data_IF_283039125300
#
_entry.id   IF_283039125300
#
_cell.length_a   1.000
_cell.length_b   1.000
_cell.length_c   1.000
_cell.angle_alpha   90.00
_cell.angle_beta   90.00
_cell.angle_gamma   90.00
#
_symmetry.space_group_name_H-M   'P 1'
#
loop_
_entity.id
_entity.type
_entity.pdbx_description
1 polymer ?
#
# COMPACT_ATOMS: atom_id res chain seq x y z
N UNK A 1 44.06 -26.51 44.68
CA UNK A 1 43.38 -25.93 43.73
C UNK A 1 42.08 -25.19 43.64
N UNK A 2 42.18 -24.29 44.27
CA UNK A 2 41.59 -22.82 44.68
C UNK A 2 41.11 -22.07 43.71
N UNK A 3 40.56 -21.66 42.61
CA UNK A 3 40.25 -20.74 41.31
C UNK A 3 39.68 -19.51 42.10
N UNK A 4 40.34 -18.26 42.22
CA UNK A 4 40.16 -17.40 42.38
C UNK A 4 39.26 -16.24 41.30
N UNK A 5 37.90 -16.29 41.58
CA UNK A 5 37.15 -15.85 41.15
C UNK A 5 37.05 -13.87 41.25
N UNK A 6 37.71 -13.27 39.73
CA UNK A 6 37.82 -12.03 40.07
C UNK A 6 36.51 -11.24 39.54
N UNK A 7 36.32 -10.10 40.25
CA UNK A 7 35.09 -9.47 40.25
C UNK A 7 35.80 -8.08 39.06
N UNK A 8 33.96 -8.03 38.43
CA UNK A 8 34.16 -6.88 37.51
C UNK A 8 34.53 -5.55 38.02
N UNK A 9 35.25 -4.64 37.59
CA UNK A 9 35.24 -3.08 37.90
C UNK A 9 33.74 -2.40 37.42
N UNK A 10 32.86 -1.81 38.35
CA UNK A 10 32.46 -1.11 37.81
C UNK A 10 32.90 0.46 37.25
N UNK A 11 32.68 1.03 35.79
CA UNK A 11 33.03 1.76 35.22
C UNK A 11 31.81 3.30 35.70
N UNK A 12 31.80 3.90 36.48
CA UNK A 12 30.95 5.11 36.60
C UNK A 12 31.23 6.69 35.81
N UNK A 13 30.22 6.70 34.77
CA UNK A 13 30.54 7.29 33.94
C UNK A 13 29.87 8.65 34.53
N UNK A 14 30.78 9.86 34.85
CA UNK A 14 30.14 11.30 35.55
C UNK A 14 29.04 11.56 34.60
N UNK A 15 27.93 12.00 34.70
CA UNK A 15 27.15 12.69 33.86
C UNK A 15 27.46 14.30 34.22
N UNK A 16 27.84 15.43 33.43
CA UNK A 16 27.88 16.70 33.69
C UNK A 16 27.95 17.03 32.32
N UNK A 17 26.99 17.85 31.81
CA UNK A 17 27.02 19.29 31.52
C UNK A 17 25.64 19.89 30.90
N UNK A 18 25.26 21.35 31.58
CA UNK A 18 24.60 21.78 31.24
C UNK A 18 24.38 22.73 29.65
N UNK A 19 23.68 22.54 29.13
CA UNK A 19 23.03 23.45 28.26
C UNK A 19 21.31 23.79 28.48
N UNK A 20 21.58 25.18 29.31
CA UNK A 20 20.25 26.38 29.02
C UNK A 20 20.22 26.92 27.99
N UNK A 21 19.22 27.41 27.10
CA UNK A 21 18.89 28.44 26.76
C UNK A 21 18.85 28.82 25.15
N UNK A 22 18.42 28.24 24.18
CA UNK A 22 17.76 29.04 23.18
C UNK A 22 16.98 28.50 22.60
N UNK A 23 15.73 28.44 22.49
CA UNK A 23 14.57 28.63 21.80
C UNK A 23 13.53 29.19 22.59
N UNK A 24 13.20 30.71 22.04
CA UNK A 24 12.26 31.74 22.30
C UNK A 24 10.80 31.25 21.11
N UNK A 25 9.72 30.59 21.75
CA UNK A 25 8.43 30.56 20.81
C UNK A 25 8.20 31.58 19.80
N UNK A 26 8.24 31.17 18.83
CA UNK A 26 7.36 32.16 17.41
C UNK A 26 5.86 31.97 17.91
N UNK A 27 5.51 32.63 18.63
CA UNK A 27 3.46 32.35 18.54
C UNK A 27 3.33 33.73 17.26
N UNK A 28 2.41 34.02 17.09
CA UNK A 28 1.40 35.24 16.86
C UNK A 28 2.06 36.40 15.67
N UNK A 29 2.02 35.87 14.58
CA UNK A 29 1.63 36.65 13.74
C UNK A 29 1.30 35.58 12.43
N UNK A 30 0.58 35.39 12.22
CA UNK A 30 -0.60 35.48 10.67
C UNK A 30 -2.33 34.40 10.90
N UNK A 31 -2.91 35.23 11.80
CA UNK A 31 -4.33 34.78 12.09
C UNK A 31 -4.58 36.06 11.66
N UNK A 32 -4.93 36.76 10.41
CA UNK A 32 -6.07 37.41 9.96
C UNK A 32 -5.84 37.83 8.61
N UNK A 33 -6.28 37.34 7.72
CA UNK A 33 -7.01 37.30 6.35
C UNK A 33 -7.57 35.85 5.84
N UNK A 34 -8.64 35.98 4.97
CA UNK A 34 -9.47 35.15 4.52
C UNK A 34 -10.51 34.08 5.33
N UNK A 35 -10.78 34.77 5.89
CA UNK A 35 -12.78 34.75 5.87
C UNK A 35 -13.52 34.92 5.40
N UNK A 36 -13.46 36.44 4.92
CA UNK A 36 -14.61 36.94 3.61
C UNK A 36 -14.87 36.69 2.96
N UNK A 37 -14.41 35.39 2.14
CA UNK A 37 -14.80 35.07 0.78
C UNK A 37 -15.48 33.84 0.49
N UNK A 38 -16.26 32.94 1.57
CA UNK A 38 -16.69 31.29 1.55
C UNK A 38 -17.90 31.82 1.81
N UNK A 39 -18.82 32.65 2.28
CA UNK A 39 -20.60 32.69 2.67
C UNK A 39 -21.18 33.29 1.06
N UNK A 40 -20.56 32.99 -0.28
CA UNK A 40 -21.71 33.62 -1.13
C UNK A 40 -21.91 32.02 -2.30
N UNK A 41 -21.64 31.16 -1.41
CA UNK A 41 -21.61 30.12 -2.67
C UNK A 41 -22.99 29.17 -2.43
N UNK A 42 -23.64 28.57 -1.20
CA UNK A 42 -24.51 28.01 -1.00
C UNK A 42 -25.87 28.63 -0.57
N UNK A 43 -26.33 29.10 -1.83
CA UNK A 43 -27.67 29.71 -1.91
C UNK A 43 -28.74 29.79 -3.35
N UNK A 44 -28.30 28.65 -3.90
CA UNK A 44 -28.57 28.23 -5.12
C UNK A 44 -28.92 27.15 -5.47
N UNK A 45 -29.32 26.24 -4.71
CA UNK A 45 -30.05 25.16 -5.21
C UNK A 45 -31.32 24.89 -4.22
N UNK A 46 -32.29 25.24 -4.50
CA UNK A 46 -33.54 24.65 -3.44
C UNK A 46 -34.58 25.47 -4.28
N UNK A 47 -34.75 24.97 -5.18
CA UNK A 47 -36.61 24.58 -6.09
C UNK A 47 -36.17 23.84 -7.09
N UNK A 48 -37.43 23.19 -6.85
CA UNK A 48 -38.31 22.28 -8.04
C UNK A 48 -38.05 20.83 -7.74
N UNK A 49 -38.58 20.14 -6.45
CA UNK A 49 -39.21 18.53 -7.29
C UNK A 49 -40.26 18.48 -6.00
N UNK A 50 -41.42 18.91 -6.87
CA UNK A 50 -42.76 18.68 -6.61
C UNK A 50 -43.68 17.16 -6.47
N UNK A 51 -44.50 16.85 -5.69
CA UNK A 51 -45.25 15.52 -5.98
C UNK A 51 -45.19 14.27 -6.73
N UNK A 52 -44.70 13.53 -5.14
CA UNK A 52 -45.22 11.86 -5.28
C UNK A 52 -46.46 11.50 -3.52
N UNK A 53 -47.54 11.52 -4.29
CA UNK A 53 -48.30 11.41 -3.37
C UNK A 53 -48.02 9.81 -2.57
N UNK A 54 -48.54 9.77 -1.10
CA UNK A 54 -48.81 8.63 -0.52
C UNK A 54 -49.52 7.61 -1.08
N UNK A 55 -49.16 6.55 0.12
CA UNK A 55 -50.37 6.17 1.04
C UNK A 55 -50.03 6.04 2.22
N UNK A 56 -50.45 6.20 3.33
CA UNK A 56 -50.43 6.01 5.06
C UNK A 56 -51.01 4.40 4.73
N UNK A 57 -50.05 4.00 5.96
CA UNK A 57 -50.93 2.81 6.63
C UNK A 57 -51.01 2.96 8.60
N UNK A 58 -51.95 3.72 8.83
CA UNK A 58 -52.30 3.36 10.25
C UNK A 58 -52.29 2.04 11.12
N UNK A 59 -51.33 1.87 11.71
CA UNK A 59 -52.03 0.64 12.78
C UNK A 59 -51.70 1.28 14.34
N UNK A 60 -52.78 1.81 14.40
CA UNK A 60 -53.22 2.14 15.84
C UNK A 60 -53.06 0.74 16.58
N UNK A 61 -52.03 0.70 18.17
CA UNK A 61 -52.51 -0.31 19.30
C UNK A 61 -51.89 0.27 20.48
N UNK A 62 -53.18 0.75 21.49
CA UNK A 62 -53.13 1.07 22.16
C UNK A 62 -53.39 -0.54 23.17
N UNK A 63 -52.43 -0.60 24.04
CA UNK A 63 -52.65 -1.56 25.30
C UNK A 63 -51.66 -0.41 26.79
N UNK A 64 -52.70 -0.73 27.83
CA UNK A 64 -52.89 0.04 28.73
C UNK A 64 -51.86 -0.85 29.85
N UNK A 65 -51.43 -0.09 30.62
CA UNK A 65 -51.35 0.00 32.21
C UNK A 65 -50.19 -1.97 32.90
N UNK A 66 -49.45 -1.60 33.92
CA UNK A 66 -49.48 -1.85 34.83
C UNK A 66 -49.54 -3.49 35.55
N UNK A 67 -48.41 -3.98 35.90
CA UNK A 67 -48.23 -5.19 37.33
C UNK A 67 -47.14 -5.22 38.00
N UNK A 68 -46.97 -4.67 39.02
CA UNK A 68 -45.68 -5.10 39.81
C UNK A 68 -45.23 -6.49 40.34
N UNK A 69 -44.07 -6.89 40.86
CA UNK A 69 -43.38 -7.68 42.18
C UNK A 69 -42.79 -8.83 41.38
N UNK A 70 -41.80 -9.34 41.98
CA UNK A 70 -41.21 -10.19 42.88
C UNK A 70 -41.64 -11.52 42.27
N UNK A 71 -40.41 -12.74 41.44
CA UNK A 71 -40.45 -14.05 42.12
C UNK A 71 -39.07 -14.84 40.93
N UNK A 72 -38.07 -14.76 42.01
CA UNK A 72 -36.75 -15.56 41.46
C UNK A 72 -37.34 -17.54 41.07
N UNK A 73 -37.60 -17.10 39.48
CA UNK A 73 -37.63 -18.50 39.49
C UNK A 73 -36.70 -18.97 38.70
N UNK A 74 -35.96 -20.46 38.81
CA UNK A 74 -35.39 -21.09 38.72
C UNK A 74 -35.66 -21.60 37.02
N UNK A 75 -34.80 -21.81 36.56
CA UNK A 75 -35.02 -22.18 35.05
C UNK A 75 -35.06 -23.88 34.57
N UNK A 76 -36.66 -24.26 34.30
CA UNK A 76 -36.63 -25.51 34.61
C UNK A 76 -36.16 -26.00 32.87
N UNK A 77 -35.44 -26.38 32.50
CA UNK A 77 -34.49 -26.92 30.90
C UNK A 77 -35.94 -27.27 30.23
N UNK A 78 -36.34 -26.41 29.17
CA UNK A 78 -37.35 -26.81 28.28
C UNK A 78 -36.64 -27.95 27.05
N UNK A 79 -37.24 -28.99 27.53
CA UNK A 79 -36.87 -30.04 26.07
C UNK A 79 -37.07 -29.97 24.67
N UNK A 80 -36.77 -29.11 24.11
CA UNK A 80 -37.05 -28.43 22.89
C UNK A 80 -36.98 -29.57 21.97
N UNK A 81 -38.05 -29.68 21.21
CA UNK A 81 -38.42 -30.76 19.92
C UNK A 81 -37.57 -30.72 19.03
N UNK A 82 -36.29 -31.08 19.09
CA UNK A 82 -35.37 -31.43 17.96
C UNK A 82 -36.06 -31.88 17.02
N UNK A 83 -36.92 -32.41 16.20
CA UNK A 83 -36.92 -33.28 14.86
C UNK A 83 -37.77 -32.04 14.23
N UNK A 84 -37.88 -30.64 14.88
CA UNK A 84 -38.43 -29.85 14.05
C UNK A 84 -37.71 -28.62 13.17
N UNK A 85 -36.26 -29.18 14.09
CA UNK A 85 -35.48 -28.52 12.77
C UNK A 85 -34.77 -29.16 12.18
N UNK A 86 -34.30 -30.54 12.15
CA UNK A 86 -33.88 -31.24 11.01
C UNK A 86 -34.58 -31.02 9.52
N UNK A 87 -36.15 -30.75 9.90
CA UNK A 87 -37.16 -30.93 8.83
C UNK A 87 -36.84 -29.61 8.10
N UNK A 88 -36.43 -28.02 8.30
CA UNK A 88 -36.25 -27.11 7.99
C UNK A 88 -34.92 -26.93 6.89
N UNK A 89 -33.73 -27.94 7.37
CA UNK A 89 -32.31 -27.88 6.92
C UNK A 89 -32.39 -28.38 5.36
N UNK A 90 -32.98 -29.54 5.36
CA UNK A 90 -33.21 -29.75 3.93
C UNK A 90 -33.42 -29.25 2.90
N UNK A 91 -34.13 -28.40 2.26
CA UNK A 91 -34.63 -27.49 1.25
C UNK A 91 -32.98 -26.64 1.28
N UNK A 92 -32.22 -26.26 2.00
CA UNK A 92 -31.18 -24.96 2.39
C UNK A 92 -29.82 -26.16 1.40
N UNK A 93 -29.36 -27.12 1.78
CA UNK A 93 -28.94 -27.69 1.22
C UNK A 93 -29.15 -28.68 -0.15
N UNK A 94 -30.16 -28.70 -0.49
CA UNK A 94 -30.87 -28.63 -2.03
C UNK A 94 -30.25 -27.89 -2.87
N UNK A 95 -30.23 -26.67 -2.40
CA UNK A 95 -30.30 -25.29 -2.84
C UNK A 95 -29.06 -24.90 -3.65
N UNK A 96 -27.71 -25.25 -2.28
CA UNK A 96 -26.02 -25.14 -1.98
C UNK A 96 -25.83 -26.27 -3.29
N UNK A 97 -26.37 -27.43 -3.14
CA UNK A 97 -25.88 -28.29 -4.48
C UNK A 97 -26.45 -28.07 -5.97
N UNK A 98 -27.28 -27.56 -6.03
CA UNK A 98 -27.71 -27.31 -7.35
C UNK A 98 -27.02 -25.92 -8.05
N UNK A 99 -26.54 -24.75 -7.01
CA UNK A 99 -25.25 -23.83 -7.59
C UNK A 99 -24.77 -24.17 -7.78
N UNK A 100 -23.59 -25.06 -6.94
CA UNK A 100 -22.58 -26.20 -7.56
C UNK A 100 -22.35 -26.59 -8.80
N UNK A 101 -23.20 -27.18 -8.81
CA UNK A 101 -23.48 -27.88 -10.32
C UNK A 101 -23.68 -26.81 -11.39
N UNK A 102 -24.13 -25.27 -11.24
CA UNK A 102 -24.77 -24.84 -12.65
C UNK A 102 -23.22 -23.93 -12.54
N UNK A 103 -22.26 -23.85 -11.45
CA UNK A 103 -20.94 -23.46 -11.63
C UNK A 103 -19.70 -24.11 -12.14
N UNK A 104 -20.14 -25.32 -12.19
CA UNK A 104 -19.06 -26.62 -13.03
C UNK A 104 -19.81 -26.83 -14.62
N UNK A 105 -20.98 -26.38 -15.04
CA UNK A 105 -20.90 -26.21 -16.27
C UNK A 105 -20.56 -24.69 -17.06
N UNK A 106 -20.84 -23.84 -16.01
CA UNK A 106 -20.67 -22.36 -17.52
C UNK A 106 -18.61 -22.08 -17.34
N UNK A 107 -17.85 -23.20 -16.78
CA UNK A 107 -16.86 -22.76 -16.63
C UNK A 107 -16.03 -23.92 -17.96
N UNK A 108 -16.74 -24.36 -18.73
CA UNK A 108 -16.20 -24.84 -20.35
C UNK A 108 -16.76 -24.27 -21.79
N UNK A 109 -17.02 -22.90 -21.50
CA UNK A 109 -17.33 -21.90 -22.77
C UNK A 109 -15.70 -21.31 -22.80
N UNK A 110 -14.99 -21.89 -23.17
CA UNK A 110 -13.52 -21.21 -24.03
C UNK A 110 -13.81 -20.85 -25.29
N UNK A 111 -13.25 -19.18 -24.94
CA UNK A 111 -12.52 -18.33 -26.02
C UNK A 111 -12.04 -19.13 -27.11
N UNK A 112 -13.03 -18.82 -28.41
CA UNK A 112 -12.27 -18.65 -29.78
C UNK A 112 -12.46 -17.41 -29.87
N UNK A 113 -11.17 -17.25 -31.01
CA UNK A 113 -10.79 -16.00 -31.77
C UNK A 113 -10.91 -14.65 -31.79
N UNK A 114 -9.37 -13.94 -31.31
CA UNK A 114 -8.87 -12.97 -32.08
C UNK A 114 -7.42 -13.36 -32.79
N UNK A 115 -7.70 -13.56 -34.02
CA UNK A 115 -6.46 -13.46 -35.36
C UNK A 115 -6.05 -12.36 -35.34
N UNK A 116 -4.66 -12.32 -35.51
CA UNK A 116 -3.33 -11.41 -36.15
C UNK A 116 -4.40 -10.25 -36.84
N UNK A 117 -3.51 -8.63 -36.83
CA UNK A 117 -3.21 -8.27 -37.65
C UNK A 117 -1.95 -7.48 -37.75
N UNK A 118 -1.16 -8.01 -38.86
CA UNK A 118 0.13 -7.65 -39.38
C UNK A 118 -0.08 -6.04 -40.42
N UNK A 119 1.28 -5.74 -40.65
CA UNK A 119 1.20 -4.46 -41.80
C UNK A 119 0.43 -3.03 -41.51
N UNK A 120 1.42 -1.97 -41.44
CA UNK A 120 1.55 -1.05 -42.00
C UNK A 120 2.98 -0.64 -42.01
N UNK A 121 3.95 -0.01 -43.38
CA UNK A 121 5.15 0.68 -43.17
C UNK A 121 4.84 1.83 -43.77
N UNK A 122 6.06 2.58 -43.91
CA UNK A 122 6.59 3.42 -44.49
C UNK A 122 5.78 5.07 -43.74
N UNK A 123 7.28 5.69 -43.22
CA UNK A 123 8.03 6.95 -43.98
C UNK A 123 8.84 7.35 -43.47
N UNK A 124 9.57 7.90 -44.85
CA UNK A 124 11.51 8.29 -44.49
C UNK A 124 11.19 9.59 -44.90
N UNK A 125 12.11 10.52 -44.17
CA UNK A 125 12.86 11.45 -44.61
C UNK A 125 13.23 12.91 -43.77
N UNK A 126 14.59 13.20 -43.62
CA UNK A 126 14.57 14.59 -43.44
C UNK A 126 15.31 14.72 -42.05
N UNK A 127 16.09 15.62 -41.18
CA UNK A 127 17.13 16.60 -41.73
C UNK A 127 18.18 15.91 -40.75
N UNK A 128 19.59 15.87 -40.57
CA UNK A 128 20.67 17.00 -40.66
C UNK A 128 21.27 17.83 -39.69
N UNK A 129 22.07 18.00 -39.26
CA UNK A 129 22.90 18.98 -38.34
C UNK A 129 23.30 18.40 -36.92
N UNK A 130 24.93 17.74 -37.18
CA UNK A 130 26.07 18.52 -36.98
C UNK A 130 26.51 19.27 -35.43
N UNK A 131 27.16 18.63 -34.44
CA UNK A 131 28.13 19.67 -34.17
C UNK A 131 29.35 18.33 -33.37
N UNK A 132 30.90 17.95 -33.63
CA UNK A 132 31.48 17.55 -32.48
C UNK A 132 32.03 18.41 -31.42
N UNK A 133 32.63 17.71 -30.38
CA UNK A 133 33.39 18.37 -29.74
C UNK A 133 34.33 17.36 -28.74
N UNK A 134 35.64 16.71 -28.72
CA UNK A 134 36.49 16.35 -28.31
C UNK A 134 36.59 16.92 -26.67
N UNK A 135 37.27 15.93 -26.00
CA UNK A 135 38.63 15.89 -24.77
C UNK A 135 37.81 15.70 -23.45
N UNK A 136 37.94 15.64 -22.25
CA UNK A 136 39.19 15.49 -21.65
C UNK A 136 39.06 14.30 -20.70
N UNK A 137 40.67 13.85 -21.02
CA UNK A 137 41.45 12.96 -19.79
C UNK A 137 41.73 13.75 -18.97
N UNK A 138 41.25 12.95 -17.36
CA UNK A 138 42.43 13.76 -16.01
C UNK A 138 42.94 11.95 -15.19
N UNK A 139 44.26 12.17 -15.73
CA UNK A 139 44.69 10.66 -14.51
C UNK A 139 44.59 11.54 -13.82
N UNK A 140 44.69 10.98 -12.67
CA UNK A 140 44.91 10.91 -11.23
C UNK A 140 46.34 9.45 -11.01
N UNK A 141 47.63 9.92 -10.96
CA UNK A 141 48.48 9.35 -10.36
C UNK A 141 48.31 9.24 -8.75
N UNK A 142 49.07 8.23 -8.31
CA UNK A 142 50.17 8.25 -7.18
C UNK A 142 49.72 6.96 -6.55
N UNK A 143 50.86 5.52 -6.41
CA UNK A 143 51.75 5.31 -5.79
C UNK A 143 53.01 4.31 -5.95
N UNK A 144 53.66 4.95 -6.01
CA UNK A 144 55.22 3.75 -5.62
C UNK A 144 55.35 2.70 -4.45
N UNK A 145 55.62 1.95 -4.24
CA UNK A 145 56.79 1.45 -3.91
C UNK A 145 56.82 -0.47 -3.44
N UNK A 146 57.19 -1.06 -4.50
CA UNK A 146 58.88 -1.98 -3.91
C UNK A 146 58.35 -2.78 -3.29
N UNK A 147 59.41 -4.30 -3.29
CA UNK A 147 59.54 -5.28 -4.24
C UNK A 147 59.51 -6.52 -3.83
N UNK A 148 59.55 -7.41 -4.06
CA UNK A 148 60.18 -8.79 -4.57
C UNK A 148 60.10 -9.39 -5.63
N UNK A 149 61.06 -10.03 -6.30
CA UNK A 149 61.67 -10.80 -7.73
C UNK A 149 60.68 -12.29 -7.12
N UNK A 150 60.72 -13.19 -8.19
CA UNK A 150 61.12 -14.29 -8.46
C UNK A 150 60.60 -14.83 -10.09
N UNK A 151 61.61 -14.96 -10.28
CA UNK A 151 61.74 -15.47 -12.12
C UNK A 151 61.09 -16.72 -12.47
N UNK A 152 60.32 -17.11 -13.08
CA UNK A 152 60.06 -17.85 -14.44
C UNK A 152 59.59 -17.33 -15.66
N UNK A 153 60.67 -17.67 -16.63
CA UNK A 153 60.56 -17.54 -17.98
C UNK A 153 60.06 -18.88 -18.74
N UNK A 154 59.76 -18.74 -19.60
CA UNK A 154 59.50 -19.62 -20.83
C UNK A 154 57.77 -19.09 -21.87
N UNK A 155 58.02 -18.78 -23.20
CA UNK A 155 57.16 -19.51 -24.23
C UNK A 155 56.28 -18.60 -24.37
N UNK A 156 56.28 -17.56 -25.60
CA UNK A 156 55.50 -17.20 -26.17
C UNK A 156 54.74 -18.25 -27.21
N UNK A 157 53.11 -18.00 -27.12
CA UNK A 157 52.40 -18.98 -28.52
C UNK A 157 51.39 -17.86 -28.81
N UNK A 158 51.59 -17.39 -29.86
CA UNK A 158 50.88 -16.21 -30.94
C UNK A 158 49.34 -16.48 -31.02
N UNK A 159 48.50 -15.95 -30.69
CA UNK A 159 47.07 -16.22 -30.76
C UNK A 159 47.01 -15.00 -32.19
N UNK A 160 46.58 -16.16 -32.92
CA UNK A 160 46.32 -14.94 -34.42
C UNK A 160 44.73 -15.40 -34.56
N UNK A 161 43.27 -15.19 -34.19
CA UNK A 161 42.30 -15.35 -34.30
C UNK A 161 41.11 -14.10 -34.20
N UNK A 162 41.35 -13.97 -35.47
CA UNK A 162 40.30 -12.54 -36.06
C UNK A 162 38.69 -12.69 -35.56
N UNK A 163 37.86 -12.30 -34.48
CA UNK A 163 36.75 -12.91 -34.10
C UNK A 163 36.12 -11.34 -34.85
N UNK A 164 35.45 -11.56 -35.81
CA UNK A 164 34.68 -10.03 -36.51
C UNK A 164 33.03 -9.98 -35.23
N UNK A 165 33.51 -8.99 -34.60
CA UNK A 165 32.21 -8.66 -33.82
C UNK A 165 30.54 -7.94 -34.52
N UNK A 166 30.13 -8.48 -35.08
CA UNK A 166 28.74 -8.18 -35.61
C UNK A 166 28.06 -7.58 -34.86
N UNK A 167 28.65 -6.46 -33.81
CA UNK A 167 27.82 -5.88 -33.37
C UNK A 167 26.66 -4.72 -34.41
N UNK A 168 25.28 -5.20 -34.49
CA UNK A 168 24.59 -4.29 -34.58
C UNK A 168 23.00 -4.89 -35.02
N UNK A 169 22.61 -4.88 -33.83
CA UNK A 169 21.29 -4.11 -33.91
C UNK A 169 20.67 -3.88 -32.59
N UNK A 170 20.80 -2.68 -32.10
CA UNK A 170 20.36 -1.72 -31.23
C UNK A 170 19.07 -0.98 -31.62
N UNK A 171 18.10 -1.97 -31.99
CA UNK A 171 16.58 -1.87 -32.15
C UNK A 171 16.13 -0.41 -30.95
N UNK A 172 16.17 0.87 -31.18
CA UNK A 172 15.65 1.52 -30.26
C UNK A 172 14.60 1.68 -29.37
N UNK A 173 14.92 1.41 -28.51
CA UNK A 173 13.73 1.01 -27.54
C UNK A 173 13.37 2.11 -27.29
N UNK A 174 12.03 3.23 -27.90
CA UNK A 174 11.63 4.60 -27.49
C UNK A 174 11.18 4.06 -26.06
N UNK A 175 11.60 5.29 -24.74
CA UNK A 175 12.13 5.05 -23.27
C UNK A 175 10.78 5.89 -23.63
N UNK A 176 9.36 5.12 -23.33
CA UNK A 176 8.41 5.63 -23.07
C UNK A 176 8.04 6.15 -21.53
N UNK A 177 9.06 7.20 -21.32
CA UNK A 177 8.92 8.05 -20.36
C UNK A 177 7.38 8.08 -20.39
N UNK A 178 7.17 7.77 -19.07
CA UNK A 178 5.60 7.95 -18.53
C UNK A 178 5.00 9.57 -18.26
N UNK A 179 4.54 10.21 -19.01
CA UNK A 179 4.30 11.60 -18.89
C UNK A 179 3.91 11.89 -17.00
N UNK A 180 4.59 12.49 -16.64
CA UNK A 180 4.32 13.35 -15.10
C UNK A 180 2.43 12.92 -15.12
N UNK A 181 1.96 13.02 -15.93
CA UNK A 181 0.31 13.78 -15.63
C UNK A 181 -0.59 12.02 -15.77
N UNK A 182 0.35 11.11 -16.01
CA UNK A 182 0.17 9.31 -16.23
C UNK A 182 0.69 9.08 -14.86
N UNK A 183 1.66 9.71 -14.20
CA UNK A 183 1.99 8.96 -13.57
C UNK A 183 1.56 9.20 -12.14
N UNK A 184 0.94 10.67 -12.19
CA UNK A 184 -0.01 11.63 -10.95
C UNK A 184 -1.54 10.97 -11.28
N UNK A 185 -2.08 10.87 -12.27
CA UNK A 185 -3.81 9.95 -12.35
C UNK A 185 -3.49 8.89 -12.10
N UNK A 186 -2.40 7.83 -12.22
CA UNK A 186 -2.83 6.48 -11.66
C UNK A 186 -2.22 6.36 -9.98
N UNK A 187 -2.14 7.89 -8.97
CA UNK A 187 -1.68 7.18 -7.72
C UNK A 187 -3.06 8.37 -7.03
N UNK A 188 -3.91 8.67 -7.81
CA UNK A 188 -4.87 9.33 -7.50
C UNK A 188 -6.14 8.04 -7.64
N UNK A 189 -6.48 7.92 -6.07
CA UNK A 189 -7.90 7.11 -5.61
C UNK A 189 -8.97 7.75 -6.37
N UNK A 190 -9.39 8.82 -5.76
CA UNK A 190 -10.28 9.80 -6.19
C UNK A 190 -10.86 10.39 -4.45
N UNK A 191 -10.63 9.29 -3.46
CA UNK A 191 -10.81 9.82 -2.01
C UNK A 191 -9.64 9.86 -1.31
N UNK A 192 -8.08 9.07 -1.59
CA UNK A 192 -7.02 9.62 -1.29
C UNK A 192 -6.05 9.44 -2.64
N UNK A 193 -4.84 10.61 -2.00
CA UNK A 193 -3.82 10.47 -3.04
C UNK A 193 -2.64 9.19 -2.01
N UNK A 194 -2.04 8.22 -2.90
CA UNK A 194 -1.32 7.47 -3.12
C UNK A 194 0.27 8.42 -3.26
N UNK A 195 1.09 8.69 -2.53
CA UNK A 195 2.57 9.67 -3.08
C UNK A 195 3.11 8.92 -3.40
N UNK A 196 4.68 8.56 -4.38
CA UNK A 196 5.71 8.26 -4.83
C UNK A 196 6.32 7.80 -3.56
N UNK A 197 6.43 8.28 -2.41
CA UNK A 197 6.89 8.19 -1.70
C UNK A 197 6.74 7.08 -0.43
N UNK A 198 5.19 6.94 -0.86
CA UNK A 198 4.36 5.50 -0.02
C UNK A 198 4.74 4.40 -0.89
N UNK A 199 4.64 4.65 -2.10
CA UNK A 199 4.88 3.41 -2.86
C UNK A 199 6.56 2.80 -3.09
N UNK A 200 7.08 3.83 -2.76
CA UNK A 200 8.92 4.04 -2.58
C UNK A 200 9.27 2.81 -1.26
N UNK A 201 8.93 3.51 -0.32
CA UNK A 201 8.73 3.21 1.09
C UNK A 201 8.25 1.38 0.60
N UNK A 202 7.30 1.17 0.24
CA UNK A 202 6.81 -0.53 0.43
C UNK A 202 7.73 -1.22 -0.62
N UNK A 203 7.72 -0.63 -1.70
CA UNK A 203 9.00 -1.06 -2.83
C UNK A 203 10.29 -1.86 -2.11
N UNK A 204 10.70 -1.00 -1.23
CA UNK A 204 11.88 -1.31 -0.89
C UNK A 204 11.83 -2.64 0.65
N UNK A 205 10.84 -2.33 1.29
CA UNK A 205 10.48 -3.01 2.29
C UNK A 205 9.89 -4.48 1.58
N UNK A 206 9.31 -4.79 0.51
CA UNK A 206 9.23 -5.84 -0.39
C UNK A 206 10.32 -6.46 -1.11
N UNK A 207 11.32 -5.48 -1.33
CA UNK A 207 12.65 -6.14 -1.75
C UNK A 207 13.56 -7.00 -1.01
N UNK A 208 13.83 -6.05 0.16
CA UNK A 208 14.48 -6.25 1.10
C UNK A 208 14.09 -7.97 1.73
N UNK A 209 12.59 -7.88 1.91
CA UNK A 209 12.31 -9.34 2.65
C UNK A 209 12.20 -10.42 2.13
N UNK A 210 12.64 -10.06 0.74
CA UNK A 210 12.62 -11.23 -0.26
C UNK A 210 13.89 -11.33 -0.66
N UNK A 211 14.87 -10.30 -0.51
CA UNK A 211 16.14 -11.05 -0.57
C UNK A 211 17.27 -10.13 -2.00
N UNK A 212 16.14 -8.75 -2.52
CA UNK A 212 16.65 -7.89 -3.10
C UNK A 212 17.26 -6.89 -2.47
N UNK A 213 18.28 -6.04 -3.04
CA UNK A 213 18.76 -5.24 -2.83
C UNK A 213 17.85 -3.73 -2.28
N UNK A 214 17.83 -2.93 -1.89
CA UNK A 214 16.98 -1.66 -1.82
C UNK A 214 16.92 -0.49 -3.27
N UNK A 215 16.37 -0.07 -3.84
CA UNK A 215 16.21 1.18 -4.52
C UNK A 215 16.99 2.09 -4.45
N UNK A 216 17.24 2.38 -2.94
CA UNK A 216 18.58 3.89 -2.44
C UNK A 216 19.70 3.15 -2.49
N UNK A 217 20.07 1.90 -2.37
CA UNK A 217 21.25 1.71 -2.12
C UNK A 217 21.91 0.18 -3.07
N UNK A 218 22.54 0.70 -4.63
CA UNK A 218 22.50 -0.06 -5.47
C UNK A 218 23.72 -1.06 -5.19
N UNK A 219 24.55 -0.77 -4.15
CA UNK A 219 26.26 -1.09 -3.55
C UNK A 219 25.54 -2.06 -2.34
N UNK A 220 23.87 -2.12 -1.87
CA UNK A 220 23.82 -3.33 -1.25
C UNK A 220 23.58 -4.45 -1.74
N UNK A 221 24.00 -5.64 -1.10
CA UNK A 221 24.32 -7.25 -0.98
C UNK A 221 22.68 -7.42 -1.53
N UNK A 222 22.45 -7.99 -2.85
CA UNK A 222 21.15 -8.63 -3.36
C UNK A 222 21.25 -8.77 -4.76
N UNK A 223 19.50 -9.64 -4.93
CA UNK A 223 19.00 -9.30 -6.33
C UNK A 223 19.19 -7.85 -6.56
N UNK A 224 19.45 -7.43 -8.31
CA UNK A 224 18.34 -6.39 -8.62
C UNK A 224 16.88 -6.78 -8.24
N UNK A 225 16.33 -5.91 -7.77
CA UNK A 225 15.08 -5.43 -7.72
C UNK A 225 14.05 -5.12 -8.71
N UNK A 226 15.02 -4.70 -10.52
CA UNK A 226 14.11 -4.71 -11.29
C UNK A 226 14.20 -6.50 -11.84
N UNK A 227 15.14 -6.87 -11.73
CA UNK A 227 15.21 -8.36 -12.14
C UNK A 227 14.70 -9.37 -11.54
N UNK A 228 13.17 -9.17 -11.57
CA UNK A 228 11.85 -10.17 -11.44
C UNK A 228 11.26 -10.81 -12.32
N UNK A 229 11.22 -12.44 -12.17
CA UNK A 229 10.70 -12.79 -13.42
C UNK A 229 8.98 -13.88 -12.67
N UNK A 230 8.56 -13.74 -14.13
CA UNK A 230 6.84 -14.61 -13.59
C UNK A 230 7.36 -15.70 -13.11
N UNK A 231 6.21 -15.98 -12.34
CA UNK A 231 6.32 -17.30 -11.32
C UNK A 231 7.21 -17.15 -10.22
N UNK A 232 8.34 -16.07 -9.72
CA UNK A 232 8.67 -15.50 -8.62
C UNK A 232 7.29 -15.37 -7.63
N UNK A 233 7.86 -15.74 -6.85
CA UNK A 233 7.44 -16.04 -4.98
C UNK A 233 7.64 -15.14 -4.30
N UNK A 234 7.09 -13.67 -4.23
CA UNK A 234 7.38 -12.86 -3.45
C UNK A 234 6.28 -12.91 -2.06
N UNK A 235 7.08 -11.99 -0.92
CA UNK A 235 6.59 -12.61 0.62
C UNK A 235 6.54 -11.01 0.97
N UNK A 236 4.67 -10.65 0.71
CA UNK A 236 3.87 -9.45 0.52
C UNK A 236 4.17 -9.48 2.45
N UNK A 237 3.78 -7.70 3.19
CA UNK A 237 3.54 -7.51 4.41
C UNK A 237 3.14 -8.14 5.11
N UNK A 238 1.51 -8.56 4.80
CA UNK A 238 0.95 -9.45 5.16
C UNK A 238 0.87 -10.87 5.40
N UNK A 239 2.16 -11.34 4.93
CA UNK A 239 2.79 -12.70 4.99
C UNK A 239 1.98 -13.28 4.04
N UNK A 240 1.03 -12.85 3.07
CA UNK A 240 0.51 -13.43 1.87
C UNK A 240 1.57 -13.43 0.38
N UNK A 241 1.48 -14.39 0.17
CA UNK A 241 2.54 -14.62 -1.09
C UNK A 241 1.92 -14.59 -2.10
N UNK A 242 2.97 -13.22 -2.75
CA UNK A 242 2.20 -12.94 -4.17
C UNK A 242 3.32 -13.73 -5.77
N UNK A 243 2.07 -14.20 -6.79
CA UNK A 243 3.19 -14.96 -7.85
C UNK A 243 3.50 -13.43 -8.62
N UNK A 244 4.19 -13.39 -9.06
CA UNK A 244 4.79 -12.38 -10.24
C UNK A 244 4.09 -12.60 -11.39
N UNK A 245 3.58 -12.08 -12.19
CA UNK A 245 3.17 -12.25 -13.31
C UNK A 245 4.09 -11.92 -14.70
N UNK A 246 3.26 -11.76 -16.25
CA UNK A 246 4.61 -10.85 -17.11
C UNK A 246 4.01 -9.11 -17.31
N UNK A 247 5.07 -8.71 -16.82
CA UNK A 247 5.22 -7.11 -17.08
C UNK A 247 5.08 -6.40 -15.74
N UNK A 248 4.92 -7.55 -14.50
CA UNK A 248 5.15 -7.01 -13.14
C UNK A 248 6.20 -6.48 -12.51
N UNK A 249 6.52 -5.55 -11.86
CA UNK A 249 7.43 -4.89 -11.57
C UNK A 249 6.97 -4.79 -9.85
N UNK A 250 8.53 -4.62 -9.04
CA UNK A 250 7.88 -4.70 -7.37
C UNK A 250 7.19 -3.03 -7.17
N UNK A 251 7.98 -2.22 -8.07
CA UNK A 251 6.99 -0.77 -7.78
C UNK A 251 5.17 -0.99 -7.62
N UNK A 252 5.08 -2.01 -9.25
CA UNK A 252 3.67 -2.06 -9.56
C UNK A 252 2.78 -2.92 -8.55
N UNK A 253 3.69 -4.04 -8.01
CA UNK A 253 3.55 -4.60 -6.80
C UNK A 253 2.88 -3.92 -5.60
N UNK A 254 3.43 -3.20 -5.15
CA UNK A 254 3.54 -2.52 -3.86
C UNK A 254 2.94 -1.34 -4.32
N UNK A 255 2.51 -0.34 -5.24
CA UNK A 255 1.48 0.20 -5.26
C UNK A 255 -0.31 -0.43 -5.21
N UNK A 256 -0.34 -1.75 -6.18
CA UNK A 256 -1.64 -2.26 -6.09
C UNK A 256 -2.25 -2.86 -4.41
N UNK A 257 -0.75 -3.54 -3.91
CA UNK A 257 -1.18 -3.61 -2.15
C UNK A 257 -1.46 -2.64 -1.40
N UNK A 258 -0.89 -1.19 -1.71
CA UNK A 258 -1.27 -0.14 -0.96
C UNK A 258 -2.56 0.37 -1.68
N UNK A 259 -3.21 0.10 -2.33
CA UNK A 259 -4.62 0.73 -3.14
C UNK A 259 -5.27 -0.34 -2.33
N UNK A 260 -5.06 -2.20 -2.14
CA UNK A 260 -6.20 -2.83 -1.99
C UNK A 260 -6.31 -2.54 -0.57
N UNK A 261 -5.59 -2.42 0.23
CA UNK A 261 -5.67 -2.00 1.35
C UNK A 261 -6.30 -0.74 1.89
N UNK A 262 -6.05 0.10 0.90
CA UNK A 262 -7.40 1.47 1.35
C UNK A 262 -8.50 1.23 0.89
N UNK A 263 -8.79 0.62 -0.29
CA UNK A 263 -9.75 -0.36 -0.60
C UNK A 263 -10.76 -1.05 0.21
N UNK A 264 -10.04 -1.51 1.15
CA UNK A 264 -10.74 -2.60 2.09
C UNK A 264 -11.07 -1.50 3.28
N UNK A 265 -10.18 -0.64 3.30
CA UNK A 265 -10.43 -0.12 5.05
C UNK A 265 -10.85 0.96 5.05
N UNK A 266 -11.24 1.85 3.52
CA UNK A 266 -11.97 3.04 3.42
C UNK A 266 -13.61 3.19 3.83
N UNK A 267 -14.30 2.22 3.22
CA UNK A 267 -15.70 2.14 3.84
C UNK A 267 -16.27 2.14 5.24
N UNK A 268 -15.05 1.43 6.37
CA UNK A 268 -14.59 1.38 7.82
C UNK A 268 -14.42 2.40 8.02
N UNK A 269 -13.49 3.19 7.96
CA UNK A 269 -13.44 4.73 7.96
C UNK A 269 -13.70 5.74 7.98
N UNK A 270 -14.96 5.87 6.68
CA UNK A 270 -16.22 6.47 6.59
C UNK A 270 -17.46 6.25 7.78
N UNK A 271 -17.61 4.80 8.02
CA UNK A 271 -18.49 4.98 8.89
C UNK A 271 -18.24 5.18 10.48
N UNK A 272 -16.93 5.29 10.87
CA UNK A 272 -16.35 5.40 12.07
C UNK A 272 -16.33 7.21 11.79
N UNK A 273 -15.97 7.40 11.17
CA UNK A 273 -16.07 9.30 10.62
C UNK A 273 -17.62 9.81 11.19
N UNK A 274 -18.59 8.89 10.52
CA UNK A 274 -20.12 9.55 10.72
C UNK A 274 -20.43 9.33 11.88
N UNK A 275 -20.03 8.13 12.88
CA UNK A 275 -20.70 7.89 14.35
C UNK A 275 -20.12 9.00 14.90
N UNK A 276 -18.79 9.28 14.40
CA UNK A 276 -17.50 10.32 15.53
C UNK A 276 -18.80 11.58 15.00
N UNK A 277 -19.49 12.09 13.89
CA UNK A 277 -19.79 13.27 13.64
C UNK A 277 -21.13 13.28 14.49
N UNK A 278 -22.04 12.12 13.98
CA UNK A 278 -23.23 12.42 15.33
C UNK A 278 -23.58 12.68 16.32
N UNK A 279 -22.54 12.55 17.27
CA UNK A 279 -22.50 12.74 18.35
C UNK A 279 -23.48 12.02 19.66
N UNK A 280 -23.17 11.17 19.97
CA UNK A 280 -23.80 10.39 21.54
C UNK A 280 -23.10 9.14 21.05
N UNK A 281 -21.75 9.04 22.01
CA UNK A 281 -20.55 8.12 22.04
C UNK A 281 -20.07 7.92 23.72
N UNK A 282 -21.06 6.59 23.97
CA UNK A 282 -20.69 6.42 25.34
C UNK A 282 -19.18 5.85 25.05
N UNK A 283 -18.62 5.91 26.66
CA UNK A 283 -16.96 5.43 26.55
C UNK A 283 -16.56 4.63 26.45
N UNK A 284 -17.30 3.84 25.93
CA UNK A 284 -16.88 1.58 25.73
C UNK A 284 -17.28 2.19 24.06
N UNK A 285 -17.85 2.61 23.49
CA UNK A 285 -18.03 2.95 22.04
C UNK A 285 -16.94 3.56 21.99
N UNK A 286 -16.28 4.63 22.15
CA UNK A 286 -15.45 5.58 22.43
C UNK A 286 -14.13 4.88 22.43
N UNK A 287 -13.72 3.81 22.97
CA UNK A 287 -12.59 3.20 23.55
C UNK A 287 -12.47 1.97 22.33
N UNK A 288 -13.86 1.31 21.93
CA UNK A 288 -13.64 0.45 20.68
C UNK A 288 -13.61 1.40 18.78
N UNK A 289 -14.11 2.35 19.00
CA UNK A 289 -13.73 3.44 18.02
C UNK A 289 -12.07 3.82 18.00
N UNK A 290 -11.79 4.32 19.17
CA UNK A 290 -10.34 4.29 19.04
C UNK A 290 -9.11 2.91 18.85
N UNK A 291 -9.75 2.05 18.99
CA UNK A 291 -9.08 0.54 18.77
C UNK A 291 -9.17 0.11 17.34
N UNK A 292 -10.00 0.48 16.88
CA UNK A 292 -10.02 0.27 15.26
C UNK A 292 -9.52 1.26 14.08
N UNK A 293 -9.39 2.69 14.92
CA UNK A 293 -8.71 3.81 14.00
C UNK A 293 -7.03 3.14 14.38
N UNK A 294 -6.66 3.37 15.42
CA UNK A 294 -5.53 2.29 15.77
C UNK A 294 -5.02 1.48 15.30
N UNK A 295 -5.50 -0.02 14.81
CA UNK A 295 -5.65 -0.53 13.97
C UNK A 295 -5.58 -0.37 12.63
N UNK A 296 -6.25 0.40 11.83
CA UNK A 296 -6.33 1.07 10.39
C UNK A 296 -4.94 1.54 10.53
N UNK A 297 -4.51 2.76 11.55
CA UNK A 297 -3.33 3.54 11.51
C UNK A 297 -2.07 2.89 11.83
N UNK A 298 -2.25 1.61 12.03
CA UNK A 298 -0.50 0.66 12.49
C UNK A 298 -0.53 0.07 11.05
N UNK A 299 -1.66 -0.77 10.49
CA UNK A 299 -1.32 -1.45 9.21
C UNK A 299 -1.35 -0.62 7.93
N UNK A 300 -1.71 0.69 7.98
CA UNK A 300 -1.84 1.29 6.35
C UNK A 300 -0.07 1.95 6.22
N UNK A 301 -0.10 1.65 4.84
CA UNK A 301 1.01 2.07 4.13
C UNK A 301 1.16 3.81 3.33
N UNK A 302 0.01 4.22 3.45
CA UNK A 302 -0.45 5.88 2.89
C UNK A 302 0.19 6.87 3.87
N UNK A 303 0.76 7.74 3.71
CA UNK A 303 1.32 8.57 4.95
C UNK A 303 -0.09 9.75 5.10
N UNK A 304 -0.57 9.90 3.82
CA UNK A 304 -2.18 10.92 3.75
C UNK A 304 -3.03 10.10 4.84
N UNK A 305 -3.53 8.27 4.50
CA UNK A 305 -3.94 8.11 5.58
C UNK A 305 -3.79 7.79 6.24
N UNK A 306 -2.82 7.99 7.11
CA UNK A 306 -2.47 8.18 8.62
C UNK A 306 -2.78 9.38 8.99
N UNK A 307 -2.11 10.89 8.48
CA UNK A 307 -3.18 11.87 8.75
C UNK A 307 -4.19 12.08 8.95
N UNK A 308 -5.27 11.31 8.03
CA UNK A 308 -6.83 11.29 7.94
C UNK A 308 -7.15 10.63 9.66
N UNK A 309 -6.36 9.54 9.96
CA UNK A 309 -6.49 9.07 10.74
C UNK A 309 -6.57 9.38 12.37
N UNK A 310 -5.01 10.14 12.01
CA UNK A 310 -4.83 11.40 13.23
C UNK A 310 -5.36 12.01 13.34
N UNK A 311 -6.17 12.85 12.51
CA UNK A 311 -7.31 13.84 13.02
C UNK A 311 -8.38 13.48 13.30
N UNK A 312 -8.92 12.31 13.12
CA UNK A 312 -9.92 11.74 13.60
C UNK A 312 -9.84 11.11 14.78
N UNK A 313 -9.27 10.55 15.50
CA UNK A 313 -7.99 10.17 16.49
C UNK A 313 -8.01 11.36 17.46
N UNK A 314 -7.90 12.32 17.41
CA UNK A 314 -7.75 13.86 17.69
C UNK A 314 -9.10 14.09 17.90
N UNK A 315 -10.57 14.11 17.00
CA UNK A 315 -11.72 14.78 17.13
C UNK A 315 -12.15 13.96 18.23
N UNK A 316 -11.97 12.48 18.46
CA UNK A 316 -12.72 11.32 19.46
C UNK A 316 -12.37 11.91 20.49
N UNK A 317 -11.01 11.89 20.90
CA UNK A 317 -10.66 12.63 21.97
C UNK A 317 -10.90 14.35 22.56
N UNK A 318 -11.59 15.05 21.61
CA UNK A 318 -11.87 16.04 22.27
C UNK A 318 -13.39 15.77 22.87
#
# INVERSE_FOLDING_TARGET
MESSIAKPKKHILKSGEKKEDLFKPVTEALKTKTISEITEIEKVETKKVQDITSPTNKISRQVKTETKISGTVVPKKKKQNRKKLVLMIIPIISAIMALGLYFAMSSRIKIVGLKEKKAISKNFNSSKESSSTNMEKTSTKNKSMEETSEKKELTAEKTSSSEKETSKSETGIKKDTLSKKGIETFLDLGYIKITILDVYKLTNKIAKSNGYRTLDNPNELGKDPNWIYPGNRLKLPDSAVYTVKKGDTIWYIAKRFIKKELDSDWPEYRQLQHRIKTGNLDNKTKSDILGKLMEMKNKTYSENFKKLLDNLIKDLNK
#
